data_IF_148537341540
#
_entry.id   IF_148537341540
#
_cell.length_a   1.000
_cell.length_b   1.000
_cell.length_c   1.000
_cell.angle_alpha   90.00
_cell.angle_beta   90.00
_cell.angle_gamma   90.00
#
_symmetry.space_group_name_H-M   'P 1'
#
loop_
_entity.id
_entity.type
_entity.pdbx_description
1 polymer ?
2 non-polymer ?
3 non-polymer ?
4 non-polymer ?
5 water ?
#
# COMPACT_ATOMS: atom_id res chain seq x y z
N UNK A 2 -17.96 27.61 -3.66
CA UNK A 2 -17.40 27.47 -2.28
C UNK A 2 -18.34 26.74 -1.29
N UNK A 3 -19.25 25.88 -1.77
CA UNK A 3 -19.75 24.86 -0.83
C UNK A 3 -18.69 23.75 -0.76
N UNK A 4 -18.69 23.02 0.34
CA UNK A 4 -17.62 22.06 0.62
C UNK A 4 -17.66 20.81 -0.22
N UNK A 5 -16.49 20.18 -0.34
CA UNK A 5 -16.35 18.86 -0.89
C UNK A 5 -16.09 17.95 0.31
N UNK A 6 -16.86 16.86 0.39
CA UNK A 6 -16.90 16.10 1.61
C UNK A 6 -16.17 14.78 1.40
N UNK A 7 -15.15 14.54 2.22
CA UNK A 7 -14.29 13.37 2.09
C UNK A 7 -14.35 12.58 3.39
N UNK A 8 -14.85 11.35 3.31
CA UNK A 8 -14.83 10.49 4.50
C UNK A 8 -13.69 9.47 4.42
N UNK A 9 -12.88 9.46 5.46
CA UNK A 9 -11.74 8.57 5.58
C UNK A 9 -11.91 7.59 6.74
N UNK A 10 -11.76 6.30 6.45
CA UNK A 10 -11.72 5.32 7.54
C UNK A 10 -10.37 4.66 7.47
N UNK A 11 -9.61 4.77 8.57
CA UNK A 11 -8.22 4.23 8.66
C UNK A 11 -8.06 3.62 10.01
N UNK A 12 -6.98 2.88 10.22
CA UNK A 12 -6.79 2.11 11.41
C UNK A 12 -5.80 2.85 12.31
N UNK A 13 -6.33 3.52 13.33
CA UNK A 13 -5.51 4.23 14.31
C UNK A 13 -5.52 3.63 15.74
N UNK A 14 -6.22 2.51 15.95
CA UNK A 14 -6.05 1.70 17.20
C UNK A 14 -5.77 0.26 16.84
N UNK A 15 -5.28 -0.53 17.81
CA UNK A 15 -5.03 -1.96 17.60
C UNK A 15 -3.70 -2.14 16.88
N UNK A 16 -3.29 -3.39 16.61
CA UNK A 16 -1.98 -3.61 16.02
C UNK A 16 -1.75 -3.03 14.59
N UNK A 17 -2.83 -2.80 13.82
CA UNK A 17 -2.63 -2.17 12.48
C UNK A 17 -2.48 -0.67 12.56
N UNK A 18 -2.34 -0.15 13.78
CA UNK A 18 -2.16 1.30 13.98
C UNK A 18 -0.87 1.80 13.34
N UNK A 19 0.09 0.89 13.21
CA UNK A 19 1.40 1.15 12.59
C UNK A 19 1.24 1.61 11.14
N UNK A 20 0.15 1.17 10.51
CA UNK A 20 -0.13 1.53 9.13
C UNK A 20 -1.08 2.70 9.07
N UNK A 21 -2.13 2.71 9.88
CA UNK A 21 -3.12 3.81 9.79
C UNK A 21 -2.67 5.12 10.45
N UNK A 22 -1.93 5.05 11.55
CA UNK A 22 -1.49 6.32 12.13
C UNK A 22 -0.70 7.24 11.13
N UNK A 23 0.25 6.66 10.38
CA UNK A 23 0.91 7.57 9.43
C UNK A 23 0.02 8.13 8.33
N UNK A 24 -0.94 7.32 7.86
CA UNK A 24 -1.91 7.82 6.87
C UNK A 24 -2.69 9.02 7.39
N UNK A 25 -3.15 8.91 8.64
CA UNK A 25 -3.94 9.94 9.25
C UNK A 25 -3.04 11.17 9.53
N UNK A 26 -1.85 10.92 10.09
CA UNK A 26 -0.86 12.04 10.25
C UNK A 26 -0.58 12.83 8.98
N UNK A 27 -0.47 12.13 7.85
CA UNK A 27 -0.07 12.83 6.62
C UNK A 27 -1.15 13.76 6.09
N UNK A 28 -2.38 13.66 6.61
CA UNK A 28 -3.44 14.59 6.24
C UNK A 28 -3.14 16.04 6.65
N UNK A 29 -2.20 16.22 7.59
CA UNK A 29 -1.78 17.58 7.94
C UNK A 29 -1.15 18.29 6.71
N UNK A 30 -0.58 17.52 5.78
CA UNK A 30 0.21 18.06 4.68
C UNK A 30 -0.49 18.04 3.31
N UNK A 31 -1.80 17.79 3.28
CA UNK A 31 -2.53 17.80 2.02
C UNK A 31 -3.32 19.11 1.85
N UNK A 32 -3.78 19.37 0.63
CA UNK A 32 -4.61 20.52 0.32
C UNK A 32 -5.86 20.57 1.20
N UNK A 33 -6.26 21.77 1.66
CA UNK A 33 -7.44 21.95 2.52
C UNK A 33 -8.59 22.60 1.75
N UNK A 34 -8.33 22.90 0.49
CA UNK A 34 -9.36 23.34 -0.43
C UNK A 34 -8.89 23.02 -1.82
N UNK A 35 -9.83 22.85 -2.74
CA UNK A 35 -9.52 22.59 -4.12
C UNK A 35 -10.47 23.43 -4.93
N UNK A 36 -9.92 24.15 -5.90
CA UNK A 36 -10.69 24.89 -6.89
C UNK A 36 -11.64 25.90 -6.34
N UNK A 37 -11.32 26.45 -5.17
CA UNK A 37 -12.23 27.37 -4.47
C UNK A 37 -13.00 26.76 -3.33
N UNK A 38 -13.22 25.44 -3.39
CA UNK A 38 -14.11 24.77 -2.43
C UNK A 38 -13.37 24.18 -1.20
N UNK A 39 -13.78 24.50 0.03
CA UNK A 39 -13.09 23.81 1.16
C UNK A 39 -13.31 22.29 1.17
N UNK A 40 -12.34 21.58 1.70
CA UNK A 40 -12.46 20.15 1.85
C UNK A 40 -12.85 19.89 3.28
N UNK A 41 -14.04 19.35 3.48
CA UNK A 41 -14.46 18.84 4.77
C UNK A 41 -14.01 17.38 4.87
N UNK A 42 -13.02 17.12 5.73
CA UNK A 42 -12.44 15.78 5.79
C UNK A 42 -12.85 15.23 7.12
N UNK A 43 -13.61 14.14 7.08
CA UNK A 43 -14.03 13.46 8.29
C UNK A 43 -13.24 12.16 8.41
N UNK A 44 -12.53 12.00 9.53
CA UNK A 44 -11.70 10.84 9.76
C UNK A 44 -12.20 9.95 10.90
N UNK A 45 -12.43 8.65 10.63
CA UNK A 45 -12.80 7.76 11.70
C UNK A 45 -11.90 6.55 11.75
N UNK A 46 -11.54 6.16 12.96
CA UNK A 46 -10.87 4.90 13.18
C UNK A 46 -11.83 3.71 12.96
N UNK A 47 -11.32 2.63 12.36
CA UNK A 47 -12.03 1.35 12.27
C UNK A 47 -11.37 0.18 13.04
N UNK A 48 -10.22 0.43 13.69
CA UNK A 48 -9.58 -0.65 14.45
C UNK A 48 -9.06 -1.72 13.50
N UNK A 49 -9.11 -1.51 12.19
CA UNK A 49 -8.72 -2.60 11.26
C UNK A 49 -9.86 -3.61 11.00
N UNK A 50 -10.99 -3.37 11.63
CA UNK A 50 -12.06 -4.37 11.71
C UNK A 50 -13.01 -4.11 10.53
N UNK A 51 -13.24 -5.11 9.70
CA UNK A 51 -14.14 -4.98 8.53
C UNK A 51 -15.57 -4.49 8.85
N UNK A 52 -16.16 -4.96 9.94
CA UNK A 52 -17.46 -4.47 10.37
C UNK A 52 -17.40 -3.00 10.74
N UNK A 53 -16.43 -2.59 11.56
CA UNK A 53 -16.36 -1.14 11.89
C UNK A 53 -16.12 -0.25 10.63
N UNK A 54 -15.27 -0.69 9.71
CA UNK A 54 -15.03 0.08 8.47
C UNK A 54 -16.30 0.17 7.60
N UNK A 55 -17.06 -0.94 7.55
CA UNK A 55 -18.37 -0.96 6.83
C UNK A 55 -19.29 0.09 7.44
N UNK A 56 -19.41 0.07 8.77
CA UNK A 56 -20.19 1.09 9.50
C UNK A 56 -19.74 2.52 9.11
N UNK A 57 -18.44 2.82 9.25
CA UNK A 57 -17.96 4.15 8.88
C UNK A 57 -18.32 4.51 7.43
N UNK A 58 -18.04 3.60 6.47
CA UNK A 58 -18.31 3.90 5.02
C UNK A 58 -19.80 4.17 4.78
N UNK A 59 -20.63 3.34 5.45
CA UNK A 59 -22.10 3.47 5.34
C UNK A 59 -22.52 4.84 5.78
N UNK A 60 -22.07 5.26 6.96
CA UNK A 60 -22.45 6.59 7.48
C UNK A 60 -21.89 7.77 6.67
N UNK A 61 -20.66 7.61 6.15
CA UNK A 61 -20.10 8.57 5.18
C UNK A 61 -20.98 8.73 3.95
N UNK A 62 -21.39 7.60 3.35
CA UNK A 62 -22.12 7.74 2.07
C UNK A 62 -23.58 8.21 2.23
N UNK A 63 -24.22 7.85 3.34
CA UNK A 63 -25.64 8.19 3.59
C UNK A 63 -25.80 9.39 4.54
N UNK A 64 -25.09 9.43 5.68
CA UNK A 64 -25.31 10.59 6.59
C UNK A 64 -24.41 11.81 6.29
N UNK A 65 -23.15 11.56 5.93
CA UNK A 65 -22.25 12.67 5.60
C UNK A 65 -22.41 13.16 4.14
N UNK A 66 -23.12 12.38 3.32
CA UNK A 66 -23.27 12.59 1.86
C UNK A 66 -21.90 12.82 1.22
N UNK A 67 -20.94 11.94 1.56
CA UNK A 67 -19.55 12.11 1.08
C UNK A 67 -19.49 12.08 -0.45
N UNK A 68 -18.64 12.96 -0.99
CA UNK A 68 -18.33 12.97 -2.43
C UNK A 68 -17.31 11.87 -2.78
N UNK A 69 -16.41 11.58 -1.83
CA UNK A 69 -15.30 10.59 -1.98
C UNK A 69 -15.15 9.92 -0.66
N UNK A 70 -14.86 8.62 -0.67
CA UNK A 70 -14.38 8.00 0.56
C UNK A 70 -13.03 7.33 0.38
N UNK A 71 -12.29 7.19 1.48
CA UNK A 71 -10.94 6.62 1.46
C UNK A 71 -10.77 5.64 2.57
N UNK A 72 -9.97 4.61 2.30
CA UNK A 72 -9.61 3.68 3.38
C UNK A 72 -9.59 2.26 2.85
N UNK A 73 -9.32 1.29 3.70
CA UNK A 73 -8.81 1.44 5.04
C UNK A 73 -7.28 1.25 5.00
N UNK A 74 -6.71 0.83 6.10
CA UNK A 74 -5.26 0.74 6.26
C UNK A 74 -4.70 -0.69 5.98
N UNK A 75 -5.57 -1.72 6.08
CA UNK A 75 -5.15 -3.11 5.79
C UNK A 75 -6.20 -3.74 4.83
N UNK A 76 -5.92 -4.87 4.23
CA UNK A 76 -6.75 -5.33 3.13
C UNK A 76 -8.21 -5.72 3.55
N UNK A 77 -8.40 -6.49 4.65
CA UNK A 77 -9.83 -6.88 4.90
C UNK A 77 -10.84 -5.71 5.10
N UNK A 78 -10.51 -4.67 5.92
CA UNK A 78 -11.49 -3.59 5.98
C UNK A 78 -11.54 -2.81 4.67
N UNK A 79 -10.46 -2.83 3.88
CA UNK A 79 -10.46 -2.12 2.61
C UNK A 79 -11.46 -2.74 1.63
N UNK A 80 -11.43 -4.05 1.55
CA UNK A 80 -12.45 -4.81 0.80
C UNK A 80 -13.86 -4.35 1.25
N UNK A 81 -14.09 -4.31 2.55
CA UNK A 81 -15.41 -3.94 3.08
C UNK A 81 -15.80 -2.51 2.61
N UNK A 82 -14.83 -1.60 2.65
CA UNK A 82 -15.12 -0.23 2.22
C UNK A 82 -15.43 -0.22 0.70
N UNK A 83 -14.68 -1.00 -0.05
CA UNK A 83 -14.96 -1.05 -1.50
C UNK A 83 -16.41 -1.58 -1.80
N UNK A 84 -16.82 -2.59 -1.06
CA UNK A 84 -18.16 -3.13 -1.23
C UNK A 84 -19.23 -2.06 -0.94
N UNK A 85 -19.06 -1.31 0.15
CA UNK A 85 -20.00 -0.17 0.44
C UNK A 85 -20.01 0.83 -0.71
N UNK A 86 -18.82 1.23 -1.17
CA UNK A 86 -18.69 2.28 -2.19
C UNK A 86 -19.36 1.87 -3.52
N UNK A 87 -19.19 0.61 -3.89
CA UNK A 87 -19.76 0.12 -5.14
C UNK A 87 -21.25 -0.15 -5.09
N UNK A 88 -21.79 -0.37 -3.91
CA UNK A 88 -23.23 -0.42 -3.72
C UNK A 88 -23.84 0.99 -3.78
N UNK A 89 -23.28 1.88 -2.96
CA UNK A 89 -23.77 3.29 -2.77
C UNK A 89 -23.42 4.23 -3.92
N UNK A 90 -22.55 3.77 -4.81
CA UNK A 90 -22.13 4.54 -5.98
C UNK A 90 -21.33 5.83 -5.60
N UNK A 91 -20.27 5.62 -4.95
CA UNK A 91 -19.45 6.75 -4.42
C UNK A 91 -17.98 6.43 -4.74
N UNK A 92 -17.17 7.27 -5.34
CA UNK A 92 -15.73 7.12 -5.57
C UNK A 92 -15.03 6.76 -4.27
N UNK A 93 -14.24 5.72 -4.36
CA UNK A 93 -13.46 5.19 -3.25
C UNK A 93 -12.00 5.10 -3.65
N UNK A 94 -11.15 5.74 -2.84
CA UNK A 94 -9.71 5.60 -2.97
C UNK A 94 -9.16 4.71 -1.83
N UNK A 95 -8.69 3.53 -2.20
CA UNK A 95 -8.29 2.53 -1.23
C UNK A 95 -6.91 2.91 -0.70
N UNK A 96 -6.67 2.76 0.60
CA UNK A 96 -5.37 3.13 1.18
C UNK A 96 -4.56 1.90 1.61
N UNK A 97 -4.96 0.73 1.09
CA UNK A 97 -4.35 -0.53 1.35
C UNK A 97 -4.67 -1.33 0.07
N UNK A 98 -3.87 -2.37 -0.25
CA UNK A 98 -4.11 -3.20 -1.43
C UNK A 98 -5.44 -3.96 -1.32
N UNK A 99 -6.04 -4.27 -2.47
CA UNK A 99 -7.22 -5.10 -2.42
C UNK A 99 -7.51 -5.78 -3.71
N UNK A 100 -8.04 -7.00 -3.62
CA UNK A 100 -8.50 -7.76 -4.80
C UNK A 100 -9.65 -7.05 -5.50
N UNK A 101 -9.38 -6.64 -6.72
CA UNK A 101 -10.32 -6.04 -7.65
C UNK A 101 -11.12 -7.11 -8.35
N UNK A 102 -12.43 -7.05 -8.22
CA UNK A 102 -13.33 -8.00 -8.83
C UNK A 102 -14.29 -7.11 -9.60
N UNK A 103 -15.14 -7.67 -10.51
CA UNK A 103 -16.12 -6.79 -11.15
C UNK A 103 -17.04 -6.06 -10.15
N UNK A 104 -17.30 -6.66 -9.00
CA UNK A 104 -18.08 -6.03 -7.96
C UNK A 104 -17.43 -4.78 -7.40
N UNK A 105 -16.11 -4.62 -7.58
CA UNK A 105 -15.37 -3.51 -6.91
C UNK A 105 -14.75 -2.51 -7.85
N UNK A 106 -14.61 -2.89 -9.14
CA UNK A 106 -13.83 -2.11 -10.14
C UNK A 106 -14.46 -0.83 -10.54
N UNK A 107 -15.79 -0.77 -10.53
CA UNK A 107 -16.38 0.45 -11.06
C UNK A 107 -16.14 1.69 -10.21
N UNK A 108 -16.29 1.54 -8.87
CA UNK A 108 -16.18 2.70 -7.98
C UNK A 108 -14.89 2.82 -7.17
N UNK A 109 -14.06 1.79 -7.13
CA UNK A 109 -12.78 1.82 -6.40
C UNK A 109 -11.52 1.95 -7.29
N UNK A 110 -10.60 2.82 -6.86
CA UNK A 110 -9.20 2.75 -7.28
C UNK A 110 -8.33 2.54 -6.01
N UNK A 111 -7.05 2.23 -6.21
CA UNK A 111 -6.18 1.89 -5.06
C UNK A 111 -4.83 2.57 -5.20
N UNK A 112 -4.38 3.19 -4.11
CA UNK A 112 -3.10 3.91 -4.06
C UNK A 112 -1.88 2.96 -3.90
N UNK A 113 -1.95 1.91 -3.03
CA UNK A 113 -0.74 1.10 -2.90
C UNK A 113 -0.42 0.34 -4.19
N UNK A 114 0.85 0.00 -4.37
CA UNK A 114 1.24 -0.78 -5.56
C UNK A 114 0.50 -2.11 -5.64
N UNK A 115 0.09 -2.54 -6.85
CA UNK A 115 -0.54 -3.86 -6.94
C UNK A 115 0.48 -4.94 -6.70
N UNK A 116 0.01 -5.99 -6.06
CA UNK A 116 0.90 -7.13 -5.66
C UNK A 116 1.79 -7.61 -6.82
N UNK A 117 1.25 -7.82 -8.04
CA UNK A 117 2.18 -8.35 -9.05
C UNK A 117 3.36 -7.43 -9.41
N UNK A 118 3.21 -6.11 -9.30
CA UNK A 118 4.37 -5.24 -9.60
C UNK A 118 5.47 -5.43 -8.52
N UNK A 119 5.01 -5.54 -7.27
CA UNK A 119 5.90 -5.77 -6.15
C UNK A 119 6.50 -7.17 -6.20
N UNK A 120 5.68 -8.16 -6.55
CA UNK A 120 6.21 -9.53 -6.60
C UNK A 120 7.31 -9.62 -7.67
N UNK A 121 7.05 -9.03 -8.84
CA UNK A 121 7.98 -9.12 -9.97
C UNK A 121 9.42 -8.72 -9.58
N UNK A 122 9.53 -7.63 -8.84
CA UNK A 122 10.84 -7.12 -8.48
C UNK A 122 11.52 -8.05 -7.46
N UNK A 123 10.74 -8.70 -6.60
CA UNK A 123 11.30 -9.69 -5.68
C UNK A 123 11.78 -10.95 -6.40
N UNK A 124 10.94 -11.52 -7.28
CA UNK A 124 11.25 -12.75 -7.97
C UNK A 124 12.35 -12.61 -8.97
N UNK A 125 12.45 -11.44 -9.59
CA UNK A 125 13.62 -11.15 -10.47
C UNK A 125 14.91 -11.12 -9.66
N UNK A 126 14.85 -10.59 -8.45
CA UNK A 126 16.01 -10.63 -7.59
C UNK A 126 16.36 -12.07 -7.18
N UNK A 127 15.35 -12.92 -6.98
CA UNK A 127 15.60 -14.31 -6.54
C UNK A 127 16.32 -15.01 -7.68
N UNK A 128 15.79 -14.85 -8.88
CA UNK A 128 16.35 -15.44 -10.10
C UNK A 128 17.79 -15.01 -10.35
N UNK A 129 18.12 -13.77 -10.00
CA UNK A 129 19.45 -13.19 -10.22
C UNK A 129 20.43 -13.55 -9.11
N UNK A 130 19.92 -14.01 -7.98
CA UNK A 130 20.81 -14.35 -6.87
C UNK A 130 20.72 -15.83 -6.48
N UNK A 131 20.52 -16.71 -7.44
CA UNK A 131 20.73 -18.12 -7.20
C UNK A 131 19.65 -18.82 -6.37
N UNK A 132 18.43 -18.31 -6.37
CA UNK A 132 17.30 -18.90 -5.62
C UNK A 132 16.53 -19.78 -6.57
N UNK A 133 16.34 -21.06 -6.20
CA UNK A 133 15.53 -22.03 -6.98
C UNK A 133 14.23 -22.44 -6.27
N UNK A 134 14.31 -22.60 -4.96
CA UNK A 134 13.22 -23.07 -4.15
C UNK A 134 12.80 -22.00 -3.14
N UNK A 135 11.49 -21.83 -2.99
CA UNK A 135 10.97 -20.73 -2.18
C UNK A 135 9.92 -21.27 -1.24
N UNK A 136 9.96 -20.91 0.03
CA UNK A 136 8.84 -21.16 0.93
C UNK A 136 8.05 -19.88 1.19
N UNK A 137 6.81 -20.02 1.68
CA UNK A 137 5.98 -18.87 1.99
C UNK A 137 5.41 -18.94 3.39
N UNK A 138 5.41 -17.80 4.07
CA UNK A 138 4.56 -17.64 5.25
C UNK A 138 3.84 -16.29 5.21
N UNK A 139 2.53 -16.33 5.34
CA UNK A 139 1.73 -15.10 5.27
C UNK A 139 0.41 -15.24 5.97
N UNK A 140 -0.36 -14.18 6.00
CA UNK A 140 -1.63 -14.18 6.68
C UNK A 140 -2.62 -15.15 6.05
N UNK A 141 -3.41 -15.80 6.91
CA UNK A 141 -4.59 -16.59 6.48
C UNK A 141 -5.76 -15.66 6.12
N UNK A 142 -5.53 -14.74 5.20
CA UNK A 142 -6.58 -13.81 4.76
C UNK A 142 -6.34 -13.32 3.33
N UNK A 143 -7.16 -12.38 2.85
CA UNK A 143 -7.08 -11.89 1.47
C UNK A 143 -5.70 -11.28 1.06
N UNK A 144 -4.99 -10.60 1.98
CA UNK A 144 -3.63 -10.08 1.62
C UNK A 144 -2.67 -11.25 1.45
N UNK A 145 -2.72 -12.20 2.40
CA UNK A 145 -1.94 -13.47 2.38
C UNK A 145 -2.14 -14.26 1.09
N UNK A 146 -3.37 -14.30 0.61
CA UNK A 146 -3.69 -15.02 -0.60
C UNK A 146 -3.19 -14.24 -1.83
N UNK A 147 -3.38 -12.91 -1.86
CA UNK A 147 -2.85 -12.14 -3.02
C UNK A 147 -1.39 -12.49 -3.27
N UNK A 148 -0.64 -12.54 -2.18
CA UNK A 148 0.80 -12.68 -2.27
C UNK A 148 1.18 -14.12 -2.60
N UNK A 149 0.51 -15.08 -1.95
CA UNK A 149 0.80 -16.46 -2.29
C UNK A 149 0.49 -16.80 -3.77
N UNK A 150 -0.69 -16.35 -4.23
CA UNK A 150 -1.20 -16.59 -5.60
C UNK A 150 -0.26 -15.97 -6.58
N UNK A 151 0.27 -14.79 -6.26
CA UNK A 151 1.25 -14.13 -7.17
C UNK A 151 2.59 -14.86 -7.19
N UNK A 152 3.01 -15.33 -6.03
CA UNK A 152 4.20 -16.11 -5.94
C UNK A 152 4.08 -17.43 -6.75
N UNK A 153 2.94 -18.08 -6.66
CA UNK A 153 2.71 -19.26 -7.47
C UNK A 153 2.70 -18.91 -8.95
N UNK A 154 1.87 -17.94 -9.32
CA UNK A 154 1.68 -17.69 -10.74
C UNK A 154 2.92 -17.10 -11.43
N UNK A 155 3.39 -15.93 -10.98
CA UNK A 155 4.63 -15.32 -11.53
C UNK A 155 5.86 -16.16 -11.29
N UNK A 156 6.01 -16.66 -10.07
CA UNK A 156 7.25 -17.36 -9.68
C UNK A 156 7.47 -18.67 -10.43
N UNK A 157 6.37 -19.39 -10.66
CA UNK A 157 6.45 -20.64 -11.40
C UNK A 157 6.68 -20.35 -12.86
N UNK A 158 6.10 -19.27 -13.38
CA UNK A 158 6.33 -18.88 -14.77
C UNK A 158 7.80 -18.47 -14.99
N UNK A 159 8.50 -18.08 -13.92
CA UNK A 159 9.93 -17.76 -14.00
C UNK A 159 10.86 -18.94 -13.66
N UNK A 160 10.27 -20.09 -13.35
CA UNK A 160 11.04 -21.31 -13.04
C UNK A 160 11.43 -21.49 -11.57
N UNK A 161 10.88 -20.64 -10.69
CA UNK A 161 11.00 -20.89 -9.26
C UNK A 161 10.09 -22.05 -8.83
N UNK A 162 10.54 -22.76 -7.78
CA UNK A 162 9.81 -23.92 -7.22
C UNK A 162 9.29 -23.57 -5.84
N UNK A 163 7.98 -23.66 -5.66
CA UNK A 163 7.41 -23.29 -4.35
C UNK A 163 7.18 -24.56 -3.56
N UNK A 164 7.95 -24.68 -2.48
CA UNK A 164 8.18 -25.95 -1.79
C UNK A 164 7.49 -26.05 -0.44
N UNK A 165 6.87 -24.94 0.03
CA UNK A 165 6.26 -24.93 1.35
C UNK A 165 5.40 -23.70 1.48
N UNK A 166 4.18 -23.88 1.98
CA UNK A 166 3.26 -22.76 2.22
C UNK A 166 2.80 -22.83 3.66
N UNK A 167 2.95 -21.73 4.42
CA UNK A 167 2.41 -21.69 5.80
C UNK A 167 1.60 -20.43 6.00
N UNK A 168 0.60 -20.47 6.88
CA UNK A 168 -0.19 -19.29 7.14
C UNK A 168 -0.21 -19.00 8.62
N UNK A 169 -0.46 -17.74 8.95
CA UNK A 169 -0.75 -17.35 10.32
C UNK A 169 -1.81 -16.29 10.30
N UNK A 170 -2.50 -16.14 11.44
CA UNK A 170 -3.51 -15.11 11.64
C UNK A 170 -2.87 -13.83 12.15
N UNK A 171 -3.44 -12.69 11.76
CA UNK A 171 -2.93 -11.37 12.15
C UNK A 171 -2.55 -11.14 13.61
N UNK A 172 -3.43 -11.54 14.57
CA UNK A 172 -3.09 -11.34 15.97
C UNK A 172 -2.10 -12.37 16.60
N UNK A 173 -1.71 -13.42 15.86
CA UNK A 173 -0.83 -14.46 16.42
C UNK A 173 0.44 -13.84 16.92
N UNK A 174 0.85 -14.20 18.12
CA UNK A 174 2.08 -13.66 18.66
C UNK A 174 3.20 -14.68 18.57
N UNK A 175 2.88 -15.86 18.05
CA UNK A 175 3.84 -16.91 17.81
C UNK A 175 3.59 -17.56 16.44
N UNK A 176 4.66 -17.85 15.73
CA UNK A 176 4.59 -18.70 14.54
C UNK A 176 5.56 -19.88 14.65
N UNK A 177 5.67 -20.44 15.86
CA UNK A 177 6.64 -21.52 16.10
C UNK A 177 6.38 -22.73 15.21
N UNK A 178 5.13 -23.15 15.09
CA UNK A 178 4.80 -24.35 14.33
C UNK A 178 5.06 -24.18 12.84
N UNK A 179 4.77 -22.97 12.32
CA UNK A 179 5.02 -22.71 10.89
C UNK A 179 6.51 -22.60 10.60
N UNK A 180 7.24 -21.94 11.49
CA UNK A 180 8.69 -21.77 11.31
C UNK A 180 9.39 -23.15 11.37
N UNK A 181 8.89 -24.00 12.28
CA UNK A 181 9.37 -25.38 12.37
C UNK A 181 9.34 -26.07 10.98
N UNK A 182 8.18 -26.08 10.31
CA UNK A 182 8.03 -26.67 8.96
C UNK A 182 8.91 -26.04 7.87
N UNK A 183 9.01 -24.72 7.93
CA UNK A 183 9.77 -23.97 6.92
C UNK A 183 11.26 -24.30 7.05
N UNK A 184 11.75 -24.27 8.29
CA UNK A 184 13.15 -24.63 8.61
C UNK A 184 13.44 -26.08 8.17
N UNK A 185 12.48 -26.97 8.40
CA UNK A 185 12.59 -28.37 7.95
C UNK A 185 12.78 -28.48 6.44
N UNK A 186 11.92 -27.79 5.68
CA UNK A 186 11.94 -27.83 4.22
C UNK A 186 13.18 -27.12 3.67
N UNK A 187 13.71 -26.22 4.48
CA UNK A 187 14.88 -25.41 4.12
C UNK A 187 14.92 -24.93 2.64
N UNK A 188 13.94 -24.09 2.23
CA UNK A 188 13.96 -23.49 0.85
C UNK A 188 15.18 -22.55 0.74
N UNK A 189 15.62 -22.20 -0.47
CA UNK A 189 16.70 -21.18 -0.66
C UNK A 189 16.29 -19.81 -0.09
N UNK A 190 15.01 -19.48 -0.23
CA UNK A 190 14.45 -18.18 0.22
C UNK A 190 13.05 -18.41 0.76
N UNK A 191 12.60 -17.48 1.62
CA UNK A 191 11.25 -17.48 2.17
C UNK A 191 10.64 -16.11 1.86
N UNK A 192 9.48 -16.09 1.24
CA UNK A 192 8.70 -14.81 1.14
C UNK A 192 7.74 -14.73 2.30
N UNK A 193 7.79 -13.61 3.02
CA UNK A 193 6.89 -13.35 4.12
C UNK A 193 5.78 -12.44 3.61
N UNK A 194 4.54 -12.92 3.64
CA UNK A 194 3.39 -12.12 3.19
C UNK A 194 2.60 -11.53 4.36
N UNK A 195 3.10 -10.40 4.89
CA UNK A 195 2.57 -9.81 6.13
C UNK A 195 2.86 -8.30 6.08
N UNK A 196 2.63 -7.60 7.18
CA UNK A 196 2.64 -6.13 7.18
C UNK A 196 2.90 -5.59 8.58
N UNK A 197 3.32 -4.32 8.66
CA UNK A 197 3.65 -3.68 9.97
C UNK A 197 4.33 -4.56 11.01
N UNK A 198 3.80 -4.56 12.21
CA UNK A 198 4.40 -5.31 13.32
C UNK A 198 4.50 -6.79 13.01
N UNK A 199 3.40 -7.33 12.47
CA UNK A 199 3.27 -8.75 12.20
C UNK A 199 4.35 -9.20 11.19
N UNK A 200 4.76 -8.30 10.27
CA UNK A 200 5.86 -8.68 9.37
C UNK A 200 7.21 -9.00 10.05
N UNK A 201 7.52 -8.35 11.17
CA UNK A 201 8.76 -8.66 11.91
C UNK A 201 8.74 -10.01 12.66
N UNK A 202 7.55 -10.55 12.92
CA UNK A 202 7.44 -11.84 13.66
C UNK A 202 8.00 -13.05 12.88
N UNK A 203 7.56 -13.30 11.62
CA UNK A 203 8.35 -14.36 11.00
C UNK A 203 9.85 -14.01 10.77
N UNK A 204 10.20 -12.73 10.62
CA UNK A 204 11.59 -12.34 10.43
C UNK A 204 12.45 -12.82 11.65
N UNK A 205 12.02 -12.45 12.86
CA UNK A 205 12.78 -12.80 14.09
C UNK A 205 12.67 -14.29 14.40
N UNK A 206 11.47 -14.83 14.33
CA UNK A 206 11.32 -16.26 14.56
C UNK A 206 12.20 -17.10 13.63
N UNK A 207 12.27 -16.76 12.36
CA UNK A 207 13.08 -17.51 11.42
C UNK A 207 14.56 -17.46 11.77
N UNK A 208 15.08 -16.29 12.12
CA UNK A 208 16.51 -16.18 12.41
C UNK A 208 16.91 -16.85 13.75
N UNK A 209 16.07 -16.66 14.76
CA UNK A 209 16.25 -17.32 16.03
C UNK A 209 16.29 -18.86 15.90
N UNK A 210 15.57 -19.43 14.93
CA UNK A 210 15.56 -20.90 14.66
C UNK A 210 16.60 -21.28 13.63
N UNK A 211 17.50 -20.36 13.32
CA UNK A 211 18.67 -20.68 12.48
C UNK A 211 18.43 -20.86 11.00
N UNK A 212 17.34 -20.29 10.47
CA UNK A 212 17.16 -20.27 9.01
C UNK A 212 18.28 -19.41 8.41
N UNK A 213 18.84 -19.85 7.29
CA UNK A 213 19.96 -19.13 6.72
C UNK A 213 19.79 -18.80 5.24
N UNK A 214 18.56 -18.87 4.76
CA UNK A 214 18.27 -18.43 3.42
C UNK A 214 18.05 -16.93 3.44
N UNK A 215 17.74 -16.44 2.24
CA UNK A 215 17.33 -15.06 2.07
C UNK A 215 15.89 -14.95 2.56
N UNK A 216 15.59 -13.87 3.26
CA UNK A 216 14.19 -13.59 3.56
C UNK A 216 13.73 -12.36 2.76
N UNK A 217 12.57 -12.47 2.11
CA UNK A 217 11.92 -11.39 1.35
C UNK A 217 10.67 -10.88 2.03
N UNK A 218 10.44 -9.55 2.00
CA UNK A 218 9.27 -8.95 2.63
C UNK A 218 8.49 -8.10 1.58
N UNK A 219 7.22 -7.92 1.83
CA UNK A 219 6.37 -7.08 0.98
C UNK A 219 6.41 -5.59 1.39
N UNK A 220 5.72 -4.79 0.61
CA UNK A 220 5.66 -3.37 0.82
C UNK A 220 4.77 -3.04 1.98
N UNK A 221 4.08 -4.06 2.55
CA UNK A 221 3.35 -3.85 3.80
C UNK A 221 4.26 -3.69 5.00
N UNK A 222 5.52 -4.04 4.80
CA UNK A 222 6.53 -3.95 5.87
C UNK A 222 7.33 -2.62 5.88
N UNK A 223 7.08 -1.74 4.92
CA UNK A 223 8.02 -0.61 4.61
C UNK A 223 7.90 0.62 5.47
N UNK A 224 8.28 0.48 6.74
CA UNK A 224 8.38 1.60 7.69
C UNK A 224 9.48 1.28 8.67
N UNK A 225 9.81 2.24 9.54
CA UNK A 225 10.94 2.05 10.42
C UNK A 225 10.60 1.02 11.46
N UNK A 226 9.30 0.83 11.71
CA UNK A 226 8.81 -0.11 12.70
C UNK A 226 9.43 -1.49 12.53
N UNK A 227 9.53 -1.98 11.29
CA UNK A 227 10.10 -3.29 11.00
C UNK A 227 11.55 -3.50 11.49
N UNK A 228 12.36 -2.47 11.31
CA UNK A 228 13.73 -2.40 11.86
C UNK A 228 13.75 -2.24 13.42
N UNK A 229 12.93 -1.33 13.95
CA UNK A 229 12.73 -1.18 15.41
C UNK A 229 12.41 -2.55 16.10
N UNK A 230 11.58 -3.36 15.46
CA UNK A 230 11.07 -4.59 16.07
C UNK A 230 11.96 -5.80 15.75
N UNK A 231 12.35 -5.92 14.48
CA UNK A 231 13.15 -7.04 14.06
C UNK A 231 14.61 -6.94 14.52
N UNK A 232 15.07 -5.73 14.85
CA UNK A 232 16.49 -5.51 15.22
C UNK A 232 17.46 -6.13 14.24
N UNK A 233 18.46 -6.86 14.75
CA UNK A 233 19.43 -7.55 13.88
C UNK A 233 18.86 -8.56 12.89
N UNK A 234 17.77 -9.27 13.22
CA UNK A 234 17.13 -10.21 12.28
C UNK A 234 16.74 -9.51 10.95
N UNK A 235 16.54 -8.20 10.98
CA UNK A 235 16.20 -7.42 9.76
C UNK A 235 17.37 -7.39 8.75
N UNK A 236 18.60 -7.55 9.25
CA UNK A 236 19.81 -7.43 8.40
C UNK A 236 19.74 -8.25 7.15
N UNK A 237 20.04 -7.58 6.06
CA UNK A 237 20.01 -8.20 4.75
C UNK A 237 18.66 -8.66 4.19
N UNK A 238 17.55 -8.33 4.82
CA UNK A 238 16.25 -8.62 4.18
C UNK A 238 16.15 -7.95 2.77
N UNK A 239 15.32 -8.61 2.06
CA UNK A 239 15.13 -7.93 0.78
C UNK A 239 13.73 -7.33 0.78
N UNK A 240 13.23 -6.13 0.62
CA UNK A 240 11.88 -5.64 0.84
C UNK A 240 11.42 -4.75 -0.32
N UNK A 241 10.31 -5.11 -0.95
CA UNK A 241 9.71 -4.32 -2.01
C UNK A 241 9.18 -3.07 -1.35
N UNK A 242 9.28 -1.95 -2.07
CA UNK A 242 8.82 -0.70 -1.48
C UNK A 242 8.43 0.29 -2.56
N UNK A 243 7.51 1.19 -2.23
CA UNK A 243 7.27 2.41 -3.04
C UNK A 243 8.51 3.35 -3.04
N UNK A 244 8.67 4.22 -4.07
CA UNK A 244 9.86 5.10 -4.20
C UNK A 244 9.87 6.24 -3.17
N UNK A 245 8.74 6.42 -2.46
CA UNK A 245 8.70 7.45 -1.46
C UNK A 245 9.72 7.16 -0.31
N UNK A 246 10.18 5.92 -0.21
CA UNK A 246 11.14 5.60 0.86
C UNK A 246 12.52 6.24 0.53
N UNK A 247 12.76 6.55 -0.74
CA UNK A 247 14.05 7.22 -1.14
C UNK A 247 13.92 8.24 -2.29
N UNK A 248 13.28 9.40 -2.03
CA UNK A 248 13.26 10.41 -3.08
C UNK A 248 14.65 11.01 -3.36
N UNK A 249 15.48 11.11 -2.33
CA UNK A 249 16.87 11.61 -2.47
C UNK A 249 17.60 10.85 -3.56
N UNK A 250 17.43 9.52 -3.60
CA UNK A 250 18.16 8.69 -4.58
C UNK A 250 17.56 8.74 -5.98
N UNK A 251 16.41 9.40 -6.14
CA UNK A 251 15.79 9.46 -7.52
C UNK A 251 16.50 10.48 -8.41
N UNK A 252 16.48 10.18 -9.71
CA UNK A 252 16.91 11.12 -10.73
C UNK A 252 15.98 12.31 -10.72
N UNK A 253 16.51 13.50 -11.00
CA UNK A 253 15.66 14.70 -10.99
C UNK A 253 14.55 14.62 -12.05
N UNK A 254 14.72 13.78 -13.06
CA UNK A 254 13.66 13.55 -14.07
C UNK A 254 12.45 12.75 -13.56
N UNK A 255 12.56 12.11 -12.39
CA UNK A 255 11.45 11.29 -11.87
C UNK A 255 10.30 12.19 -11.44
N UNK A 256 9.09 11.92 -11.93
CA UNK A 256 7.94 12.75 -11.58
C UNK A 256 7.59 12.53 -10.11
N UNK A 257 8.06 11.43 -9.52
CA UNK A 257 7.77 11.11 -8.13
C UNK A 257 8.73 11.83 -7.16
N UNK A 258 9.82 12.41 -7.66
CA UNK A 258 10.82 12.99 -6.72
C UNK A 258 10.33 14.19 -5.91
N UNK A 259 9.89 15.23 -6.60
CA UNK A 259 9.30 16.43 -5.95
C UNK A 259 8.22 16.10 -4.93
N UNK A 260 7.18 15.33 -5.31
CA UNK A 260 6.13 15.13 -4.25
C UNK A 260 6.64 14.26 -3.11
N UNK A 261 7.53 13.32 -3.38
CA UNK A 261 8.10 12.54 -2.29
C UNK A 261 8.92 13.39 -1.36
N UNK A 262 9.76 14.28 -1.93
CA UNK A 262 10.50 15.28 -1.10
C UNK A 262 9.52 16.14 -0.28
N UNK A 263 8.45 16.63 -0.91
CA UNK A 263 7.43 17.50 -0.24
C UNK A 263 6.83 16.84 1.00
N UNK A 264 6.33 15.63 0.80
CA UNK A 264 5.77 14.84 1.90
C UNK A 264 6.81 14.55 2.97
N UNK A 265 7.97 14.01 2.57
CA UNK A 265 8.92 13.57 3.57
C UNK A 265 9.52 14.70 4.41
N UNK A 266 9.81 15.85 3.76
CA UNK A 266 10.36 17.00 4.47
C UNK A 266 9.38 17.42 5.56
N UNK A 267 8.10 17.58 5.20
CA UNK A 267 7.06 17.97 6.19
C UNK A 267 6.87 16.90 7.27
N UNK A 268 6.77 15.65 6.84
CA UNK A 268 6.44 14.55 7.76
C UNK A 268 7.62 14.39 8.74
N UNK A 269 8.83 14.32 8.21
CA UNK A 269 9.99 14.09 9.08
C UNK A 269 10.41 15.29 9.94
N UNK A 270 10.14 16.52 9.48
CA UNK A 270 10.31 17.72 10.31
C UNK A 270 9.43 17.66 11.53
N UNK A 271 8.19 17.17 11.38
CA UNK A 271 7.29 16.97 12.52
C UNK A 271 7.64 15.77 13.36
N UNK A 272 7.92 14.61 12.74
CA UNK A 272 7.85 13.30 13.45
C UNK A 272 9.21 12.70 13.66
N UNK A 273 10.23 13.35 13.11
CA UNK A 273 11.61 13.00 13.41
C UNK A 273 12.32 12.31 12.26
N UNK A 274 13.64 12.17 12.40
CA UNK A 274 14.51 11.48 11.46
C UNK A 274 13.98 10.09 11.12
N UNK A 275 14.02 9.74 9.83
CA UNK A 275 13.64 8.43 9.30
C UNK A 275 12.17 8.02 9.62
N UNK A 276 11.31 8.99 9.89
CA UNK A 276 9.90 8.68 10.18
C UNK A 276 9.02 8.49 8.94
N UNK A 277 9.62 8.60 7.75
CA UNK A 277 8.91 8.41 6.47
C UNK A 277 8.45 6.95 6.39
N UNK A 278 7.43 6.71 5.59
CA UNK A 278 6.89 5.37 5.47
C UNK A 278 6.12 5.25 4.18
N UNK A 279 6.05 4.01 3.74
CA UNK A 279 5.18 3.57 2.63
C UNK A 279 3.77 4.09 2.88
N UNK A 280 3.35 4.10 4.16
CA UNK A 280 1.91 4.24 4.42
C UNK A 280 1.45 5.70 4.42
N UNK A 281 2.24 6.56 5.04
CA UNK A 281 1.96 7.98 5.01
C UNK A 281 1.77 8.49 3.57
N UNK A 282 2.52 7.91 2.64
CA UNK A 282 2.41 8.35 1.28
C UNK A 282 1.02 8.13 0.59
N UNK A 283 0.30 7.10 0.99
CA UNK A 283 -0.98 6.76 0.30
C UNK A 283 -2.03 7.81 0.48
N UNK A 284 -2.18 8.33 1.67
CA UNK A 284 -3.22 9.35 1.85
C UNK A 284 -2.74 10.67 1.22
N UNK A 285 -1.43 10.97 1.38
CA UNK A 285 -0.84 12.13 0.66
C UNK A 285 -1.13 12.02 -0.84
N UNK A 286 -0.86 10.87 -1.43
CA UNK A 286 -1.07 10.74 -2.90
C UNK A 286 -2.56 10.76 -3.29
N UNK A 287 -3.40 10.20 -2.45
CA UNK A 287 -4.86 10.26 -2.68
C UNK A 287 -5.29 11.73 -2.86
N UNK A 288 -4.70 12.67 -2.10
CA UNK A 288 -5.07 14.08 -2.27
C UNK A 288 -4.46 14.70 -3.50
N UNK A 289 -3.29 14.22 -3.92
CA UNK A 289 -2.77 14.56 -5.27
C UNK A 289 -3.70 14.12 -6.37
N UNK A 290 -4.26 12.91 -6.24
CA UNK A 290 -5.27 12.47 -7.22
C UNK A 290 -6.49 13.39 -7.23
N UNK A 291 -6.98 13.70 -6.05
CA UNK A 291 -8.09 14.62 -5.96
C UNK A 291 -7.79 15.97 -6.58
N UNK A 292 -6.56 16.49 -6.39
CA UNK A 292 -6.19 17.78 -7.00
C UNK A 292 -6.30 17.75 -8.53
N UNK A 293 -6.16 16.58 -9.17
CA UNK A 293 -6.31 16.49 -10.61
C UNK A 293 -7.78 16.27 -10.99
N UNK A 294 -8.46 15.38 -10.30
CA UNK A 294 -9.78 14.95 -10.79
C UNK A 294 -10.91 15.87 -10.35
N UNK A 295 -10.76 16.55 -9.23
CA UNK A 295 -11.83 17.44 -8.73
C UNK A 295 -12.11 18.69 -9.60
N UNK A 296 -11.05 19.45 -10.00
CA UNK A 296 -11.33 20.58 -10.90
C UNK A 296 -12.01 20.10 -12.19
N UNK A 297 -11.67 18.91 -12.66
CA UNK A 297 -12.33 18.37 -13.87
C UNK A 297 -13.82 18.08 -13.57
N UNK A 298 -14.10 17.46 -12.42
CA UNK A 298 -15.48 17.17 -12.02
C UNK A 298 -16.29 18.47 -11.78
N UNK A 299 -15.62 19.48 -11.22
CA UNK A 299 -16.25 20.78 -10.96
C UNK A 299 -16.74 21.53 -12.20
N UNK A 300 -16.27 21.18 -13.38
CA UNK A 300 -16.73 21.86 -14.57
C UNK A 300 -18.19 21.49 -14.88
N UNK A 301 -18.61 20.28 -14.51
CA UNK A 301 -19.96 19.80 -14.87
C UNK A 301 -20.89 19.40 -13.72
N UNK A 302 -20.46 19.60 -12.47
CA UNK A 302 -21.28 19.15 -11.37
C UNK A 302 -20.94 19.85 -10.11
N UNK A 303 -21.94 19.95 -9.24
CA UNK A 303 -21.75 20.55 -7.93
C UNK A 303 -21.42 19.52 -6.87
N UNK A 304 -20.57 19.88 -5.90
CA UNK A 304 -20.33 19.03 -4.73
C UNK A 304 -21.65 18.64 -4.06
N UNK A 305 -21.74 17.42 -3.56
CA UNK A 305 -22.92 16.95 -2.82
C UNK A 305 -24.04 16.38 -3.66
N UNK A 306 -23.80 16.15 -4.95
CA UNK A 306 -24.79 15.54 -5.80
C UNK A 306 -24.26 14.20 -6.36
N UNK A 307 -25.16 13.35 -6.85
CA UNK A 307 -24.77 12.11 -7.45
C UNK A 307 -23.98 12.43 -8.70
N UNK A 308 -24.40 13.45 -9.44
CA UNK A 308 -23.70 13.82 -10.68
C UNK A 308 -22.21 14.14 -10.41
N UNK A 309 -21.90 14.74 -9.25
CA UNK A 309 -20.49 15.00 -8.87
C UNK A 309 -19.72 13.69 -8.64
N UNK A 310 -20.34 12.74 -7.92
CA UNK A 310 -19.77 11.42 -7.71
C UNK A 310 -19.45 10.78 -9.03
N UNK A 311 -20.41 10.82 -9.96
CA UNK A 311 -20.24 10.28 -11.32
C UNK A 311 -19.10 10.96 -12.11
N UNK A 312 -19.01 12.30 -11.97
CA UNK A 312 -17.99 13.11 -12.68
C UNK A 312 -16.57 12.80 -12.15
N UNK A 313 -16.47 12.59 -10.85
CA UNK A 313 -15.18 12.14 -10.26
C UNK A 313 -14.81 10.79 -10.82
N UNK A 314 -15.76 9.85 -10.73
CA UNK A 314 -15.55 8.53 -11.30
C UNK A 314 -15.00 8.56 -12.73
N UNK A 315 -15.58 9.42 -13.57
CA UNK A 315 -15.15 9.49 -14.97
C UNK A 315 -13.76 10.11 -15.11
N UNK A 316 -13.50 11.14 -14.31
CA UNK A 316 -12.26 11.89 -14.33
C UNK A 316 -11.10 11.01 -13.90
N UNK A 317 -11.38 10.05 -13.03
CA UNK A 317 -10.31 9.15 -12.54
C UNK A 317 -9.74 8.40 -13.74
N UNK A 318 -10.60 8.11 -14.70
CA UNK A 318 -10.18 7.43 -15.89
C UNK A 318 -9.79 8.40 -17.01
N UNK A 319 -10.32 9.61 -17.09
CA UNK A 319 -9.87 10.50 -18.18
C UNK A 319 -8.50 11.18 -17.85
N UNK A 320 -8.20 11.39 -16.57
CA UNK A 320 -6.99 12.16 -16.22
C UNK A 320 -5.81 11.18 -16.14
N UNK A 321 -4.81 11.38 -17.00
CA UNK A 321 -3.64 10.51 -17.15
C UNK A 321 -2.42 11.07 -16.43
N UNK A 322 -1.44 10.20 -16.16
CA UNK A 322 -0.11 10.58 -15.65
C UNK A 322 -0.19 11.48 -14.41
N UNK A 323 -0.93 11.03 -13.40
CA UNK A 323 -1.03 11.79 -12.18
C UNK A 323 0.22 11.50 -11.33
N UNK A 324 1.07 12.52 -11.17
CA UNK A 324 2.32 12.41 -10.44
C UNK A 324 2.05 12.45 -8.94
N UNK A 325 2.60 11.48 -8.24
CA UNK A 325 2.49 11.47 -6.76
C UNK A 325 3.78 10.90 -6.16
N UNK A 326 3.86 10.78 -4.84
CA UNK A 326 5.09 10.35 -4.22
C UNK A 326 5.43 8.86 -4.51
N UNK A 327 4.40 8.03 -4.73
CA UNK A 327 4.57 6.59 -4.88
C UNK A 327 4.61 6.09 -6.33
N UNK A 328 4.32 6.95 -7.28
CA UNK A 328 4.26 6.54 -8.69
C UNK A 328 3.52 7.58 -9.52
N UNK A 329 3.22 7.21 -10.76
CA UNK A 329 2.55 8.07 -11.74
C UNK A 329 1.31 7.28 -12.15
N UNK A 330 0.15 7.80 -11.77
CA UNK A 330 -1.10 7.08 -11.87
C UNK A 330 -1.86 7.42 -13.14
N UNK A 331 -2.21 6.36 -13.88
CA UNK A 331 -3.11 6.38 -15.06
C UNK A 331 -4.14 5.26 -14.92
N UNK A 332 -5.22 5.57 -14.22
CA UNK A 332 -6.27 4.53 -14.00
C UNK A 332 -7.07 4.28 -15.28
N UNK A 333 -7.56 3.06 -15.44
CA UNK A 333 -8.48 2.73 -16.56
C UNK A 333 -9.70 1.99 -16.02
N UNK A 334 -10.68 1.75 -16.89
CA UNK A 334 -11.87 0.95 -16.55
C UNK A 334 -11.47 -0.39 -15.96
N UNK A 335 -10.35 -0.95 -16.43
CA UNK A 335 -9.94 -2.28 -15.96
C UNK A 335 -8.68 -2.33 -15.05
N UNK A 336 -7.84 -1.32 -15.16
CA UNK A 336 -6.71 -1.18 -14.23
C UNK A 336 -6.97 -0.16 -13.15
N UNK A 337 -7.32 -0.65 -11.97
CA UNK A 337 -7.75 0.24 -10.87
C UNK A 337 -6.62 0.69 -9.95
N UNK A 338 -5.41 0.29 -10.32
CA UNK A 338 -4.15 0.74 -9.68
C UNK A 338 -3.41 1.77 -10.51
N UNK A 339 -3.39 1.59 -11.83
CA UNK A 339 -2.87 2.62 -12.73
C UNK A 339 -1.35 2.81 -12.66
N UNK A 340 -0.64 1.81 -12.13
CA UNK A 340 0.82 1.97 -11.86
C UNK A 340 1.72 1.14 -12.77
N UNK A 341 3.00 1.52 -12.86
CA UNK A 341 3.99 0.80 -13.63
C UNK A 341 5.34 0.75 -12.87
N UNK A 342 6.43 0.41 -13.57
CA UNK A 342 7.77 0.25 -12.91
C UNK A 342 8.33 1.50 -12.23
N UNK A 343 7.76 2.68 -12.51
CA UNK A 343 8.20 3.87 -11.84
C UNK A 343 7.69 3.86 -10.38
N UNK A 344 6.81 2.91 -10.03
CA UNK A 344 6.19 2.92 -8.69
C UNK A 344 6.81 1.98 -7.63
N UNK A 345 7.97 1.37 -7.93
CA UNK A 345 8.57 0.46 -6.98
C UNK A 345 10.11 0.47 -6.98
N UNK A 346 10.67 0.27 -5.81
CA UNK A 346 12.12 0.06 -5.69
C UNK A 346 12.27 -1.14 -4.78
N UNK A 347 13.50 -1.63 -4.71
CA UNK A 347 13.86 -2.69 -3.75
C UNK A 347 14.82 -2.16 -2.68
N UNK A 348 14.50 -2.47 -1.42
CA UNK A 348 15.31 -2.06 -0.29
C UNK A 348 15.99 -3.22 0.40
N UNK A 349 17.14 -2.96 1.02
CA UNK A 349 17.67 -3.92 1.99
C UNK A 349 17.84 -3.19 3.29
N UNK A 350 18.36 -3.89 4.29
CA UNK A 350 18.58 -3.28 5.60
C UNK A 350 20.02 -3.62 5.94
N UNK A 351 20.79 -2.59 6.22
CA UNK A 351 22.20 -2.77 6.47
C UNK A 351 22.56 -1.85 7.60
N UNK A 352 23.04 -2.45 8.69
CA UNK A 352 23.41 -1.71 9.89
C UNK A 352 22.24 -0.88 10.40
N UNK A 353 21.04 -1.46 10.34
CA UNK A 353 19.83 -0.82 10.89
C UNK A 353 19.28 0.32 10.03
N UNK A 354 19.63 0.35 8.75
CA UNK A 354 19.10 1.38 7.85
C UNK A 354 18.64 0.76 6.58
N UNK A 355 17.60 1.35 6.00
CA UNK A 355 17.17 0.94 4.65
C UNK A 355 18.14 1.49 3.64
N UNK A 356 18.56 0.62 2.73
CA UNK A 356 19.36 1.02 1.57
C UNK A 356 18.69 0.56 0.29
N UNK A 357 18.55 1.48 -0.66
CA UNK A 357 18.00 1.08 -1.96
C UNK A 357 18.99 0.18 -2.72
N UNK A 358 18.53 -1.01 -3.08
CA UNK A 358 19.30 -1.96 -3.87
C UNK A 358 18.91 -1.90 -5.33
N UNK A 359 17.63 -1.68 -5.62
CA UNK A 359 17.24 -1.61 -7.03
C UNK A 359 16.34 -0.37 -7.20
N UNK A 360 16.65 0.48 -8.19
CA UNK A 360 15.94 1.76 -8.38
C UNK A 360 14.62 1.56 -9.16
N UNK A 361 13.71 2.53 -9.09
CA UNK A 361 12.49 2.54 -9.91
C UNK A 361 12.86 2.83 -11.36
N UNK A 362 12.01 2.42 -12.29
CA UNK A 362 12.27 2.68 -13.71
C UNK A 362 12.41 4.17 -13.96
N UNK A 363 13.37 4.53 -14.80
CA UNK A 363 13.55 5.93 -15.12
C UNK A 363 12.38 6.42 -15.97
N UNK A 364 12.05 7.69 -15.79
CA UNK A 364 10.99 8.36 -16.54
C UNK A 364 11.13 8.19 -18.05
N UNK A 365 12.35 8.36 -18.57
CA UNK A 365 12.60 8.32 -20.02
C UNK A 365 13.04 6.96 -20.57
N UNK A 366 12.80 5.92 -19.80
CA UNK A 366 12.97 4.56 -20.28
C UNK A 366 11.58 3.94 -20.43
N UNK A 367 11.53 2.73 -20.99
CA UNK A 367 10.31 1.92 -21.02
C UNK A 367 9.76 1.72 -19.61
N UNK A 368 8.45 1.45 -19.53
CA UNK A 368 7.82 1.02 -18.29
C UNK A 368 7.02 -0.27 -18.53
#
# INVERSE_FOLDING_TARGET
ETNEITIGITVTTTGPAAALGIPERNALEFVAKEIGGHPLKVIVLDDGGDPTAATTNARRFVTESKADVIMGSSVTPPTVAVSNVANEAQVPHIALAPLPITPERAKWSVAMPQPIPIMGKVLYEHMKKNNIKTVGYIGYSDSYGDLWFNDLKKQGEAMGLKIVAEERFARPDTSVAGQVLKLVAANPDAILVGASGTAAALPQTSLRERGYKGLIYQTHGAASMDFIRIAGKSAEGVLMASGPVMDPEGQDDSALTKKPGLELNTAYEAKYGPNSRSQFAAHSFDAFKVLERVVPVALKTAKPGTQEFREAIRKALVSEKDIAASQGVYSFTETDRYGLDDRSRILLTVKDGKYVMVKAAALEHHHHHH
#
